data_IF_297729769312
#
_entry.id   IF_297729769312
#
_cell.length_a   1.000
_cell.length_b   1.000
_cell.length_c   1.000
_cell.angle_alpha   90.00
_cell.angle_beta   90.00
_cell.angle_gamma   90.00
#
_symmetry.space_group_name_H-M   'P 1'
#
loop_
_entity.id
_entity.type
_entity.pdbx_description
1 polymer ?
#
# COMPACT_ATOMS: atom_id res chain seq x y z
N UNK A 1 -7.63 24.54 -29.77
CA UNK A 1 -8.25 23.01 -29.96
C UNK A 1 -7.34 22.17 -30.65
N UNK A 2 -6.18 21.41 -29.98
CA UNK A 2 -5.17 20.64 -30.32
C UNK A 2 -4.57 19.62 -29.61
N UNK A 3 -5.33 18.29 -29.30
CA UNK A 3 -5.15 17.06 -28.03
C UNK A 3 -3.73 16.92 -28.52
N UNK A 4 -3.13 16.54 -27.51
CA UNK A 4 -1.17 15.98 -27.47
C UNK A 4 -1.77 14.76 -26.88
N UNK A 5 -1.19 13.67 -28.39
CA UNK A 5 -1.58 12.29 -27.55
C UNK A 5 -0.45 11.52 -27.12
N UNK A 6 -0.84 10.92 -25.97
CA UNK A 6 0.16 10.50 -24.96
C UNK A 6 0.32 9.34 -25.39
N UNK A 7 1.72 9.15 -25.88
CA UNK A 7 2.60 8.19 -27.00
C UNK A 7 2.92 7.18 -25.41
N UNK A 8 1.82 6.16 -25.12
CA UNK A 8 2.80 4.70 -24.28
C UNK A 8 3.34 3.87 -25.22
N UNK A 9 4.61 4.16 -25.50
CA UNK A 9 5.35 3.40 -26.38
C UNK A 9 5.42 2.01 -25.91
N UNK A 10 4.60 0.41 -26.28
CA UNK A 10 4.60 -0.50 -26.36
C UNK A 10 6.08 -0.73 -26.64
N UNK A 11 6.77 -1.28 -25.26
CA UNK A 11 7.73 -2.12 -25.21
C UNK A 11 7.86 -3.65 -26.43
N UNK A 12 8.49 -3.95 -27.21
CA UNK A 12 8.55 -4.84 -28.05
C UNK A 12 8.54 -6.07 -27.45
N UNK A 13 7.55 -7.00 -27.35
CA UNK A 13 7.83 -8.24 -26.98
C UNK A 13 8.92 -8.64 -27.43
N UNK A 14 9.51 -9.35 -26.51
CA UNK A 14 10.95 -9.88 -27.14
C UNK A 14 10.52 -11.80 -27.60
N UNK A 15 11.49 -11.81 -28.26
CA UNK A 15 11.18 -13.27 -29.55
C UNK A 15 11.39 -14.65 -28.66
N UNK A 16 11.76 -14.30 -27.32
CA UNK A 16 11.72 -15.82 -25.78
C UNK A 16 10.70 -15.34 -25.09
N UNK A 17 10.09 -15.94 -24.75
CA UNK A 17 9.46 -15.77 -23.17
C UNK A 17 9.88 -15.55 -21.97
N UNK A 18 9.82 -14.37 -21.39
CA UNK A 18 10.42 -13.92 -20.50
C UNK A 18 10.33 -14.99 -19.15
N UNK A 19 11.29 -14.70 -18.39
CA UNK A 19 10.69 -15.80 -16.94
C UNK A 19 9.97 -15.22 -16.57
N UNK A 20 9.13 -14.21 -16.68
CA UNK A 20 8.24 -13.87 -15.75
C UNK A 20 6.83 -14.62 -15.95
N UNK A 21 6.53 -15.53 -17.95
CA UNK A 21 5.98 -15.92 -17.81
C UNK A 21 5.72 -17.57 -17.50
N UNK A 22 7.13 -18.02 -17.23
CA UNK A 22 7.32 -19.45 -16.21
C UNK A 22 6.67 -19.18 -14.55
N UNK A 23 7.19 -18.05 -14.00
CA UNK A 23 6.76 -17.50 -13.13
C UNK A 23 5.29 -17.37 -12.77
N UNK A 24 4.73 -16.73 -13.93
CA UNK A 24 3.50 -16.35 -13.94
C UNK A 24 2.12 -17.85 -13.35
N UNK A 25 2.68 -18.59 -13.84
CA UNK A 25 2.21 -19.98 -13.30
C UNK A 25 2.25 -20.57 -11.83
N UNK A 26 2.83 -19.90 -10.65
CA UNK A 26 3.91 -21.07 -9.82
C UNK A 26 2.44 -20.22 -8.23
N UNK A 27 2.03 -19.02 -8.86
CA UNK A 27 1.08 -19.03 -7.11
C UNK A 27 -0.41 -19.14 -7.19
N UNK A 28 -1.23 -19.17 -6.44
CA UNK A 28 -2.05 -18.55 -6.81
C UNK A 28 -2.79 -17.30 -6.08
N UNK A 29 -3.80 -16.90 -6.47
CA UNK A 29 -4.33 -15.11 -6.51
C UNK A 29 -4.51 -15.00 -5.12
N UNK A 30 -5.24 -16.20 -4.30
CA UNK A 30 -5.49 -16.27 -2.94
C UNK A 30 -4.32 -16.80 -2.28
N UNK A 31 -3.20 -16.50 -2.57
CA UNK A 31 -1.73 -16.75 -1.52
C UNK A 31 -1.06 -15.44 -1.80
N UNK A 32 -1.65 -14.71 -3.04
CA UNK A 32 -0.42 -13.44 -3.45
C UNK A 32 -1.25 -12.33 -2.83
N UNK A 33 -0.27 -11.35 -2.44
CA UNK A 33 -0.53 -9.89 -1.95
C UNK A 33 0.13 -8.68 -2.48
N UNK A 34 -0.54 -7.78 -2.96
CA UNK A 34 -0.08 -6.97 -3.59
C UNK A 34 0.36 -5.38 -2.28
N UNK A 35 1.47 -5.00 -2.28
CA UNK A 35 2.34 -3.78 -1.80
C UNK A 35 2.22 -2.44 -2.91
N UNK A 36 1.34 -1.34 -2.70
CA UNK A 36 1.36 0.06 -3.60
C UNK A 36 1.55 1.12 -1.90
N UNK A 37 2.65 2.32 -2.70
CA UNK A 37 2.55 3.24 -1.69
C UNK A 37 2.11 4.24 -2.89
N UNK A 38 0.70 4.36 -2.85
CA UNK A 38 0.10 5.45 -3.54
C UNK A 38 0.10 6.93 -3.49
N UNK A 39 0.53 7.76 -4.65
CA UNK A 39 1.25 8.60 -4.23
C UNK A 39 2.72 9.37 -3.58
N UNK A 40 3.58 8.02 -3.22
CA UNK A 40 4.43 8.28 -2.63
C UNK A 40 6.26 8.66 -3.77
N UNK A 41 6.58 9.30 -3.41
CA UNK A 41 7.47 10.08 -3.80
C UNK A 41 9.37 8.92 -3.50
N UNK A 42 9.27 7.80 -2.78
CA UNK A 42 9.68 6.94 -2.17
C UNK A 42 10.90 6.76 -3.64
N UNK A 43 11.89 6.40 -3.12
CA UNK A 43 12.73 6.08 -4.28
C UNK A 43 13.00 7.03 -5.70
N UNK A 44 12.04 8.23 -5.64
CA UNK A 44 12.69 8.82 -6.64
C UNK A 44 11.74 9.13 -7.52
N UNK A 45 10.19 8.16 -7.48
CA UNK A 45 9.25 7.87 -8.17
C UNK A 45 8.38 9.16 -8.26
N UNK A 46 8.16 9.56 -9.51
CA UNK A 46 6.88 10.94 -9.66
C UNK A 46 6.01 9.84 -10.94
N UNK A 47 4.79 10.07 -9.63
CA UNK A 47 3.60 9.93 -10.19
C UNK A 47 2.91 11.23 -10.87
N UNK A 48 2.97 11.13 -12.26
CA UNK A 48 2.48 12.19 -13.15
C UNK A 48 0.81 12.55 -13.21
N UNK A 49 0.27 11.92 -12.32
CA UNK A 49 -0.91 12.22 -12.76
C UNK A 49 -1.68 12.16 -10.91
N UNK A 50 -1.16 12.43 -10.05
CA UNK A 50 -1.43 12.65 -8.77
C UNK A 50 -2.51 13.44 -8.72
N UNK A 51 -2.58 14.32 -9.64
CA UNK A 51 -3.86 15.09 -8.82
C UNK A 51 -5.25 14.34 -9.46
N UNK A 52 -5.15 13.60 -10.69
CA UNK A 52 -6.15 12.95 -10.89
C UNK A 52 -6.17 11.29 -10.47
N UNK A 53 -5.18 11.18 -9.33
CA UNK A 53 -4.61 9.74 -8.71
C UNK A 53 -5.23 9.97 -7.14
N UNK A 54 -5.21 11.04 -6.40
CA UNK A 54 -5.31 11.26 -4.84
C UNK A 54 -6.04 12.34 -5.14
N UNK A 55 -6.72 13.40 -5.71
CA UNK A 55 -7.55 14.71 -5.38
C UNK A 55 -8.78 14.13 -5.49
N UNK A 56 -9.93 14.69 -4.89
CA UNK A 56 -11.41 13.93 -5.26
C UNK A 56 -11.89 15.21 -6.16
N UNK A 57 -12.07 14.93 -7.44
CA UNK A 57 -12.39 15.91 -8.34
C UNK A 57 -13.93 16.03 -8.42
N UNK A 58 -14.81 15.06 -7.30
CA UNK A 58 -16.09 14.94 -6.95
C UNK A 58 -16.23 14.75 -5.67
N UNK A 59 -17.09 14.86 -4.88
CA UNK A 59 -17.34 13.82 -3.07
C UNK A 59 -17.70 12.74 -3.34
N UNK A 60 -17.93 12.12 -4.28
CA UNK A 60 -18.97 11.00 -4.64
C UNK A 60 -18.39 9.91 -5.47
N UNK A 61 -16.83 9.65 -6.14
CA UNK A 61 -16.24 8.80 -7.41
C UNK A 61 -15.13 8.40 -6.12
N UNK A 62 -14.85 6.88 -5.69
CA UNK A 62 -13.81 6.22 -5.43
C UNK A 62 -12.53 6.43 -7.00
N UNK A 63 -11.83 6.50 -5.73
CA UNK A 63 -10.57 6.59 -6.70
C UNK A 63 -10.55 5.63 -8.56
N UNK A 64 -10.52 6.15 -9.48
CA UNK A 64 -10.73 5.05 -10.11
C UNK A 64 -9.56 4.36 -11.03
N UNK A 65 -8.40 4.98 -10.55
CA UNK A 65 -7.08 4.49 -11.44
C UNK A 65 -6.62 3.16 -10.36
N UNK A 66 -6.85 3.13 -9.49
CA UNK A 66 -6.44 1.90 -8.47
C UNK A 66 -7.09 1.00 -8.50
N UNK A 67 -8.85 1.35 -8.29
CA UNK A 67 -9.70 0.53 -8.35
C UNK A 67 -10.06 0.13 -10.15
N UNK A 68 -9.06 0.55 -11.03
CA UNK A 68 -9.29 0.02 -12.48
C UNK A 68 -8.33 -0.30 -12.98
N UNK A 69 -6.60 -0.10 -12.10
CA UNK A 69 -6.04 -1.13 -12.83
C UNK A 69 -5.79 -2.29 -13.30
N UNK A 70 -4.97 -3.41 -13.35
CA UNK A 70 -5.33 -4.66 -13.84
C UNK A 70 -5.20 -5.43 -12.61
N UNK A 71 -5.47 -5.18 -11.20
CA UNK A 71 -5.00 -5.84 -10.28
C UNK A 71 -5.98 -6.93 -10.19
N UNK A 72 -5.19 -8.51 -10.03
CA UNK A 72 -6.64 -9.54 -9.88
C UNK A 72 -7.38 -9.56 -8.99
N UNK A 73 -8.74 -9.72 -8.83
CA UNK A 73 -9.44 -9.34 -7.80
C UNK A 73 -9.49 -10.68 -6.66
N UNK A 74 -9.04 -11.71 -7.20
CA UNK A 74 -8.63 -12.61 -6.28
C UNK A 74 -7.35 -12.51 -5.76
N UNK A 75 -6.71 -11.72 -5.24
CA UNK A 75 -5.39 -11.19 -4.43
C UNK A 75 -6.19 -11.60 -2.89
N UNK A 76 -5.26 -12.57 -2.29
CA UNK A 76 -5.11 -12.12 -0.57
C UNK A 76 -5.37 -11.27 -0.02
N UNK A 77 -4.43 -9.93 -0.50
CA UNK A 77 -4.02 -8.78 0.50
C UNK A 77 -4.14 -7.61 -0.37
N UNK A 78 -4.73 -6.37 -0.07
CA UNK A 78 -3.67 -5.06 -0.62
C UNK A 78 -3.22 -4.64 0.64
N UNK A 79 -1.71 -4.14 0.55
CA UNK A 79 -1.10 -3.62 1.44
C UNK A 79 -0.91 -1.93 0.67
N UNK A 80 -1.34 -0.63 1.28
CA UNK A 80 -0.81 0.47 1.71
C UNK A 80 -0.31 1.27 1.43
N UNK A 81 0.32 1.73 1.22
CA UNK A 81 1.19 2.61 1.99
C UNK A 81 0.76 4.02 2.01
N UNK A 82 -0.05 4.47 3.76
CA UNK A 82 -0.80 5.44 4.14
C UNK A 82 0.03 6.69 3.81
N UNK A 83 -0.77 7.58 3.04
CA UNK A 83 -0.24 8.90 2.51
C UNK A 83 -0.88 9.80 3.38
N UNK A 84 -1.14 11.29 3.29
CA UNK A 84 -2.51 12.00 3.66
C UNK A 84 -3.67 11.90 3.40
N UNK A 85 -4.48 11.95 4.78
CA UNK A 85 -5.87 11.88 4.33
C UNK A 85 -6.15 10.33 4.25
N UNK A 86 -7.68 9.81 4.71
CA UNK A 86 -7.98 9.09 4.73
C UNK A 86 -9.37 8.52 3.64
N UNK A 87 -9.17 9.43 2.81
CA UNK A 87 -10.21 9.61 1.59
C UNK A 87 -10.01 7.78 0.72
N UNK A 88 -8.77 7.47 0.60
CA UNK A 88 -8.31 6.44 -0.20
C UNK A 88 -8.85 5.31 0.93
N UNK A 89 -8.82 5.28 1.74
CA UNK A 89 -8.39 4.41 2.79
C UNK A 89 -9.90 4.05 2.94
N UNK A 90 -10.93 4.75 2.80
CA UNK A 90 -12.58 4.61 3.04
C UNK A 90 -12.81 4.32 1.59
N UNK A 91 -12.29 4.33 0.31
CA UNK A 91 -12.55 4.40 -0.28
C UNK A 91 -12.21 2.86 -0.86
N UNK A 92 -11.42 2.38 -0.87
CA UNK A 92 -10.77 1.04 -0.74
C UNK A 92 -11.49 -0.13 0.23
N UNK A 93 -11.98 0.66 1.58
CA UNK A 93 -12.55 -0.19 2.10
C UNK A 93 -13.96 -1.07 1.93
N UNK A 94 -14.44 -0.12 0.67
CA UNK A 94 -15.82 -0.15 0.55
C UNK A 94 -15.94 -1.10 -0.93
N UNK A 95 -14.59 -1.01 -1.53
CA UNK A 95 -14.43 -1.32 -3.26
C UNK A 95 -13.82 -2.94 -3.06
N UNK A 96 -12.86 -2.53 -1.96
CA UNK A 96 -11.80 -3.61 -1.89
C UNK A 96 -12.74 -4.98 -1.28
N UNK A 97 -12.58 -6.44 -1.89
CA UNK A 97 -13.66 -7.35 -1.74
C UNK A 97 -12.83 -8.39 -0.47
N UNK A 98 -11.61 -8.31 -0.23
CA UNK A 98 -10.51 -9.22 0.72
C UNK A 98 -9.69 -8.22 1.69
N UNK A 99 -9.13 -8.75 2.30
CA UNK A 99 -8.22 -8.03 2.98
C UNK A 99 -7.61 -6.60 2.68
N UNK A 100 -8.01 -5.59 3.31
CA UNK A 100 -6.94 -4.25 3.01
C UNK A 100 -6.15 -4.24 4.24
N UNK A 101 -4.69 -3.82 4.16
CA UNK A 101 -3.77 -3.62 5.41
C UNK A 101 -3.40 -1.89 5.02
N UNK A 102 -3.50 -1.45 5.73
CA UNK A 102 -3.03 0.41 6.13
C UNK A 102 -1.52 0.32 6.68
N UNK A 103 -0.94 0.72 5.83
CA UNK A 103 0.57 1.02 6.38
C UNK A 103 0.71 2.52 6.73
N UNK A 104 0.48 2.64 8.31
CA UNK A 104 0.26 4.50 8.69
C UNK A 104 1.53 4.36 9.36
N UNK A 105 2.49 4.34 8.52
CA UNK A 105 4.39 5.02 8.84
C UNK A 105 3.92 5.87 10.23
N UNK A 106 4.30 5.49 11.19
CA UNK A 106 4.68 6.95 12.38
C UNK A 106 3.38 6.93 13.26
N UNK A 107 2.41 6.04 13.18
CA UNK A 107 0.87 5.86 14.01
C UNK A 107 1.20 5.14 14.96
N UNK A 108 0.83 4.90 15.97
CA UNK A 108 0.75 3.95 16.99
C UNK A 108 -0.17 3.04 17.19
N UNK A 109 -0.10 2.06 17.99
CA UNK A 109 -0.82 1.11 17.83
C UNK A 109 -2.52 1.30 17.96
N UNK A 110 -2.96 2.05 18.82
CA UNK A 110 -3.99 2.14 19.55
C UNK A 110 -4.36 2.84 18.46
N UNK A 111 -3.85 3.98 17.58
CA UNK A 111 -4.62 4.73 16.61
C UNK A 111 -5.10 4.02 15.33
N UNK A 112 -4.01 2.80 15.21
CA UNK A 112 -4.17 1.73 14.23
C UNK A 112 -5.63 0.84 14.21
N UNK A 113 -6.18 0.05 15.70
CA UNK A 113 -6.32 -0.46 16.12
C UNK A 113 -7.75 0.53 15.68
N UNK A 114 -8.03 1.32 16.08
CA UNK A 114 -9.59 2.05 15.80
C UNK A 114 -9.73 1.83 14.45
N UNK A 115 -8.57 1.59 13.30
CA UNK A 115 -9.03 1.16 11.93
C UNK A 115 -9.72 -0.34 11.68
N UNK A 116 -9.83 -0.86 12.63
CA UNK A 116 -10.31 -2.11 12.61
C UNK A 116 -11.64 -2.13 13.43
N UNK A 117 -11.77 -1.26 14.15
CA UNK A 117 -13.37 -0.73 15.02
C UNK A 117 -14.08 -0.16 14.10
N UNK A 118 -13.54 0.64 13.57
CA UNK A 118 -14.40 1.60 11.93
C UNK A 118 -14.30 1.06 11.07
N UNK A 119 -14.40 -0.67 11.12
CA UNK A 119 -14.22 -1.38 9.81
C UNK A 119 -13.58 -0.80 8.62
N UNK A 120 -12.51 -0.21 8.68
CA UNK A 120 -11.16 0.37 7.33
C UNK A 120 -10.31 -0.95 7.13
N UNK A 121 -10.63 -1.89 7.82
CA UNK A 121 -9.42 -3.03 7.69
C UNK A 121 -9.80 -3.99 8.73
N UNK A 122 -8.98 -5.07 8.09
CA UNK A 122 -9.47 -6.43 9.44
C UNK A 122 -7.94 -7.00 10.09
N UNK A 123 -6.69 -6.15 10.11
CA UNK A 123 -5.19 -6.26 10.29
C UNK A 123 -4.74 -4.88 10.27
N UNK A 124 -4.04 -4.65 10.79
CA UNK A 124 -2.85 -3.03 11.19
C UNK A 124 -1.79 -4.07 10.92
N UNK A 125 -0.89 -2.97 10.55
CA UNK A 125 0.74 -3.20 10.36
C UNK A 125 1.44 -2.91 11.30
N UNK A 126 2.77 -3.45 12.10
CA UNK A 126 3.62 -3.19 12.91
C UNK A 126 4.94 -2.76 13.00
N UNK A 127 5.28 -2.58 11.73
CA UNK A 127 6.78 -2.92 10.98
C UNK A 127 8.05 -2.03 12.32
N UNK A 128 7.98 -1.33 12.44
CA UNK A 128 8.74 -0.60 13.46
C UNK A 128 8.09 -0.76 14.68
N UNK A 129 7.09 -1.17 14.98
CA UNK A 129 7.18 -1.48 16.19
C UNK A 129 7.81 -2.69 16.80
N UNK A 130 7.22 -3.73 16.20
CA UNK A 130 7.41 -5.53 15.75
C UNK A 130 9.21 -5.61 15.97
N UNK A 131 9.84 -4.76 15.60
CA UNK A 131 11.49 -4.28 15.55
C UNK A 131 11.93 -4.14 17.25
N UNK A 132 10.84 -3.08 17.26
CA UNK A 132 11.17 -3.07 18.86
C UNK A 132 11.18 -3.80 19.67
N UNK A 133 10.31 -4.33 19.67
CA UNK A 133 9.39 -5.47 20.36
C UNK A 133 9.55 -7.20 19.79
N UNK A 134 10.31 -7.82 19.95
CA UNK A 134 10.84 -8.95 19.65
C UNK A 134 9.15 -10.09 20.21
N UNK A 135 8.88 -9.44 21.29
CA UNK A 135 7.58 -10.40 21.68
C UNK A 135 5.94 -9.61 22.02
N UNK A 136 6.23 -8.67 20.82
CA UNK A 136 4.93 -7.42 20.66
C UNK A 136 3.62 -8.19 21.27
N UNK A 137 3.21 -9.50 20.67
CA UNK A 137 2.13 -10.01 20.90
C UNK A 137 1.51 -10.17 22.28
N UNK A 138 2.47 -10.39 23.02
CA UNK A 138 2.38 -11.35 24.12
C UNK A 138 2.31 -9.51 25.23
N UNK A 139 3.28 -8.65 24.71
CA UNK A 139 3.40 -7.25 25.52
C UNK A 139 1.98 -6.54 25.10
N UNK A 140 1.49 -6.77 24.12
CA UNK A 140 0.26 -5.78 24.04
C UNK A 140 -1.17 -6.89 24.99
N UNK A 141 -0.97 -8.22 25.02
CA UNK A 141 -1.99 -9.16 25.54
C UNK A 141 -1.55 -8.86 26.92
N UNK A 142 -1.01 -8.72 27.55
CA UNK A 142 -0.30 -8.16 28.93
C UNK A 142 -0.34 -7.07 29.47
N UNK A 143 -0.47 -5.77 28.62
CA UNK A 143 -0.31 -3.87 28.39
C UNK A 143 0.83 -4.09 28.98
N UNK A 144 1.51 -5.26 28.76
CA UNK A 144 3.35 -4.68 29.29
C UNK A 144 3.81 -3.45 28.50
N UNK A 145 4.52 -2.51 28.84
CA UNK A 145 4.99 -1.54 28.14
C UNK A 145 5.76 -1.73 26.89
N UNK A 146 5.59 -0.98 25.49
CA UNK A 146 6.67 -0.74 24.77
C UNK A 146 7.61 -0.68 24.17
N UNK A 147 8.83 -1.05 24.22
CA UNK A 147 9.67 -0.33 23.88
C UNK A 147 9.80 1.17 22.75
N UNK A 148 10.47 1.84 22.35
CA UNK A 148 10.63 2.53 21.03
C UNK A 148 11.90 2.27 20.26
N UNK A 149 11.87 2.66 19.41
CA UNK A 149 12.69 2.36 18.46
C UNK A 149 14.03 3.28 18.54
N UNK A 150 15.45 2.65 18.57
CA UNK A 150 16.03 3.62 18.78
C UNK A 150 16.05 4.49 17.57
N UNK A 151 16.77 5.86 17.62
CA UNK A 151 16.20 7.09 16.60
C UNK A 151 17.22 6.59 15.28
N UNK A 152 18.11 5.34 15.33
CA UNK A 152 18.57 5.20 13.84
C UNK A 152 18.06 4.34 13.40
N UNK A 153 16.98 4.67 12.34
CA UNK A 153 16.24 3.38 11.72
C UNK A 153 17.34 2.66 11.16
N UNK A 154 16.94 1.09 10.98
CA UNK A 154 17.64 0.07 10.36
C UNK A 154 18.25 0.73 8.62
N UNK A 155 17.26 1.76 8.36
CA UNK A 155 17.79 2.48 6.82
C UNK A 155 18.87 3.55 7.72
N UNK A 156 20.43 3.04 7.36
CA UNK A 156 21.08 4.03 7.32
C UNK A 156 20.90 4.85 6.35
N UNK A 157 20.64 6.26 6.71
CA UNK A 157 20.52 7.53 5.70
C UNK A 157 21.07 7.09 4.50
N UNK A 158 20.09 6.46 3.38
CA UNK A 158 20.52 7.09 2.14
C UNK A 158 19.44 8.29 1.62
N UNK A 159 19.57 9.35 2.10
CA UNK A 159 18.89 10.48 2.11
C UNK A 159 19.84 11.02 0.76
N UNK A 160 20.02 10.37 -0.43
CA UNK A 160 20.51 11.15 -1.81
C UNK A 160 20.45 12.67 -1.94
N UNK A 161 21.47 13.73 -1.65
CA UNK A 161 20.93 15.09 -1.86
C UNK A 161 19.94 15.32 -3.45
#
# INVERSE_FOLDING_TARGET
>A
MLARANRVRRVPRPPHPLPSDAARAQVAADRTGFRVPPGSPFNDIAESDTHELHEPHEPHEPHPALARAPIPPDLAHLHIGHGRGDELLHALSKLWPNTLVPNRAGTDIATRAKDIEDGLTDIVDVGVTALANPALVERLRTGAPLNTHGGTPCLSTLQLN
#
